data_IF_669229594699
#
_entry.id   IF_669229594699
#
_cell.length_a   1.000
_cell.length_b   1.000
_cell.length_c   1.000
_cell.angle_alpha   90.00
_cell.angle_beta   90.00
_cell.angle_gamma   90.00
#
_symmetry.space_group_name_H-M   'P 1'
#
loop_
_entity.id
_entity.type
_entity.pdbx_description
1 polymer ?
#
# COMPACT_ATOMS: atom_id res chain seq x y z
N UNK A 1 -19.58 -8.68 -21.00
CA UNK A 1 -19.25 -7.62 -21.09
C UNK A 1 -18.55 -7.10 -19.35
N UNK A 2 -17.73 -7.16 -18.73
CA UNK A 2 -17.28 -6.75 -17.50
C UNK A 2 -17.41 -5.53 -17.48
N UNK A 3 -17.85 -5.30 -16.22
CA UNK A 3 -18.18 -3.59 -15.62
C UNK A 3 -17.34 -3.12 -15.63
N UNK A 4 -16.16 -2.09 -16.44
CA UNK A 4 -15.35 -1.44 -16.20
C UNK A 4 -15.77 -0.56 -14.73
N UNK A 5 -15.23 -0.71 -13.77
CA UNK A 5 -15.17 -0.04 -12.71
C UNK A 5 -14.37 0.76 -12.83
N UNK A 6 -15.03 2.18 -12.48
CA UNK A 6 -14.10 4.01 -12.62
C UNK A 6 -12.85 3.24 -11.66
N UNK A 7 -11.83 3.24 -12.77
CA UNK A 7 -9.96 3.48 -11.89
C UNK A 7 -10.10 4.87 -10.79
N UNK A 8 -9.89 4.63 -9.70
CA UNK A 8 -9.46 5.70 -8.84
C UNK A 8 -8.27 6.71 -9.46
N UNK A 9 -8.62 7.93 -9.29
CA UNK A 9 -7.55 8.60 -10.23
C UNK A 9 -5.62 8.80 -9.45
N UNK A 10 -5.10 8.81 -9.97
CA UNK A 10 -3.88 8.33 -9.31
C UNK A 10 -3.38 9.21 -8.37
N UNK A 11 -3.51 8.95 -7.13
CA UNK A 11 -2.54 10.52 -5.66
C UNK A 11 -1.19 10.66 -6.33
N UNK A 12 -0.66 9.62 -6.83
CA UNK A 12 0.95 10.70 -7.97
C UNK A 12 0.41 11.73 -8.62
N UNK A 13 -0.13 11.22 -9.85
CA UNK A 13 -0.67 11.67 -10.87
C UNK A 13 -1.03 13.00 -10.72
N UNK A 14 -2.29 13.21 -9.73
CA UNK A 14 -2.66 14.26 -9.28
C UNK A 14 -1.84 15.09 -7.50
N UNK A 15 -1.10 14.36 -7.41
CA UNK A 15 0.28 14.84 -6.61
C UNK A 15 1.04 16.15 -7.35
N UNK A 16 1.75 15.52 -8.62
CA UNK A 16 2.33 15.84 -9.34
C UNK A 16 1.62 17.29 -10.03
N UNK A 17 0.40 17.37 -10.36
CA UNK A 17 0.14 18.32 -10.72
C UNK A 17 -0.34 19.52 -9.80
N UNK A 18 -0.34 19.34 -8.37
CA UNK A 18 -0.21 20.09 -7.44
C UNK A 18 0.99 20.59 -7.15
N UNK A 19 2.18 19.85 -7.35
CA UNK A 19 3.86 20.52 -7.58
C UNK A 19 3.88 21.53 -8.53
N UNK A 20 3.12 21.32 -9.73
CA UNK A 20 3.31 22.20 -10.83
C UNK A 20 2.61 23.17 -10.70
N UNK A 21 1.46 23.51 -9.94
CA UNK A 21 1.03 24.42 -9.51
C UNK A 21 1.46 25.71 -8.33
N UNK A 22 3.06 24.68 -8.31
CA UNK A 22 3.35 25.64 -6.56
C UNK A 22 2.92 25.29 -5.47
N UNK A 23 1.92 24.31 -5.12
CA UNK A 23 1.40 23.73 -4.01
C UNK A 23 1.54 22.45 -3.62
N UNK A 24 3.45 22.36 -3.40
CA UNK A 24 3.63 21.24 -2.60
C UNK A 24 3.42 20.52 -1.52
N UNK A 25 2.58 21.38 -0.56
CA UNK A 25 2.40 20.99 0.69
C UNK A 25 0.95 20.10 0.74
N UNK A 26 0.26 21.03 -0.03
CA UNK A 26 -1.10 19.72 -0.87
C UNK A 26 -0.82 18.67 -1.55
N UNK A 27 0.24 18.77 -2.29
CA UNK A 27 0.55 17.50 -3.30
C UNK A 27 1.47 16.27 -1.87
N UNK A 28 2.11 17.27 -1.10
CA UNK A 28 2.26 15.91 -0.14
C UNK A 28 1.30 15.13 0.69
N UNK A 29 0.51 16.02 1.36
CA UNK A 29 -0.80 15.76 2.08
C UNK A 29 -1.25 14.61 0.83
N UNK A 30 -1.74 14.92 -0.47
CA UNK A 30 -2.52 13.76 -1.35
C UNK A 30 -1.92 12.40 -1.22
N UNK A 31 -0.60 12.45 -1.28
CA UNK A 31 0.39 11.06 -1.63
C UNK A 31 0.47 10.62 0.03
N UNK A 32 0.72 11.53 0.98
CA UNK A 32 0.66 10.57 2.82
C UNK A 32 -0.82 10.34 2.08
N UNK A 33 -2.38 10.54 2.22
CA UNK A 33 -3.29 9.91 1.94
C UNK A 33 -3.51 8.66 1.24
N UNK A 34 -2.87 8.99 0.06
CA UNK A 34 -2.46 7.61 -0.86
C UNK A 34 -1.70 6.24 -0.37
N UNK A 35 -0.81 6.63 0.20
CA UNK A 35 -0.07 5.62 1.29
C UNK A 35 -0.90 5.08 2.37
N UNK A 36 -1.61 6.21 3.26
CA UNK A 36 -2.61 5.49 4.01
C UNK A 36 -3.67 4.71 3.54
N UNK A 37 -4.43 5.15 2.77
CA UNK A 37 -5.53 4.32 1.92
C UNK A 37 -5.15 2.99 1.18
N UNK A 38 -3.89 2.81 0.41
CA UNK A 38 -2.72 1.68 0.57
C UNK A 38 -2.70 0.70 1.96
N UNK A 39 -2.07 1.29 2.44
CA UNK A 39 -1.69 0.31 3.62
C UNK A 39 -2.82 0.05 4.64
N UNK A 40 -3.73 0.82 5.24
CA UNK A 40 -5.25 0.11 5.67
C UNK A 40 -6.01 -0.94 4.90
N UNK A 41 -5.92 -0.58 3.56
CA UNK A 41 -5.97 -2.25 2.83
C UNK A 41 -5.35 -3.17 2.67
N UNK A 42 -4.52 -2.94 2.36
CA UNK A 42 -3.61 -4.02 3.02
C UNK A 42 -3.19 -4.62 3.97
N UNK A 43 -3.37 -4.10 5.06
CA UNK A 43 -3.60 -4.35 6.61
C UNK A 43 -4.99 -5.14 6.85
N UNK A 44 -6.11 -4.54 6.65
CA UNK A 44 -7.02 -5.29 6.53
C UNK A 44 -7.58 -6.45 5.91
N UNK A 45 -6.40 -6.81 4.47
CA UNK A 45 -7.11 -7.95 3.96
C UNK A 45 -6.14 -8.66 4.30
N UNK A 46 -5.02 -8.49 5.23
CA UNK A 46 -4.38 -9.67 6.11
C UNK A 46 -4.91 -9.32 7.21
N UNK A 47 -5.41 -9.01 8.13
CA UNK A 47 -5.47 -8.78 9.15
C UNK A 47 -6.75 -9.15 10.04
N UNK A 48 -6.95 -10.23 11.10
CA UNK A 48 -6.07 -10.97 11.98
C UNK A 48 -5.29 -12.40 10.56
N UNK A 49 -4.43 -12.69 10.94
CA UNK A 49 -3.26 -13.50 10.84
C UNK A 49 -3.06 -14.84 11.58
N UNK A 50 -2.88 -15.80 11.60
CA UNK A 50 -2.13 -16.32 12.55
C UNK A 50 -0.73 -16.34 12.43
N UNK A 51 -0.17 -16.35 13.90
CA UNK A 51 1.44 -16.05 14.12
C UNK A 51 2.27 -16.86 13.05
N UNK A 52 1.89 -18.32 12.93
CA UNK A 52 2.46 -19.19 12.21
C UNK A 52 2.67 -18.99 10.72
N UNK A 53 2.04 -18.27 10.16
CA UNK A 53 1.78 -17.97 8.47
C UNK A 53 1.97 -16.92 8.48
N UNK A 54 2.74 -15.89 9.52
CA UNK A 54 3.58 -14.65 9.20
C UNK A 54 4.34 -14.97 7.81
N UNK A 55 5.14 -16.16 7.60
CA UNK A 55 6.23 -16.47 6.69
C UNK A 55 5.43 -16.49 5.37
N UNK A 56 4.04 -17.25 5.18
CA UNK A 56 3.61 -17.00 3.81
C UNK A 56 3.29 -15.82 3.68
N UNK A 57 2.82 -14.76 4.50
CA UNK A 57 2.40 -13.65 4.04
C UNK A 57 3.62 -12.33 3.72
N UNK A 58 4.27 -12.65 4.14
CA UNK A 58 5.97 -12.24 4.18
C UNK A 58 6.25 -12.79 2.47
N UNK A 59 6.34 -13.81 2.31
CA UNK A 59 6.44 -14.46 0.86
C UNK A 59 5.69 -13.58 -0.32
N UNK A 60 4.31 -13.72 -0.11
CA UNK A 60 3.24 -13.76 -0.66
C UNK A 60 3.34 -11.95 -1.51
N UNK A 61 3.36 -11.20 0.04
CA UNK A 61 3.79 -9.82 -0.58
C UNK A 61 4.98 -9.44 -1.28
N UNK A 62 6.08 -10.19 -0.89
CA UNK A 62 7.48 -9.72 -1.68
C UNK A 62 7.07 -9.99 -2.97
N UNK A 63 6.59 -11.21 -3.06
CA UNK A 63 6.50 -11.77 -4.65
C UNK A 63 5.94 -10.88 -5.06
N UNK A 64 4.39 -10.31 -4.26
CA UNK A 64 3.47 -9.13 -5.56
C UNK A 64 4.32 -7.91 -5.57
N UNK A 65 5.05 -7.55 -4.94
CA UNK A 65 5.91 -6.43 -5.41
C UNK A 65 7.00 -6.59 -6.12
N UNK A 66 7.21 -7.33 -6.19
CA UNK A 66 8.51 -7.99 -7.63
C UNK A 66 7.51 -7.71 -8.67
N UNK A 67 6.78 -8.32 -8.76
CA UNK A 67 6.14 -8.39 -10.17
C UNK A 67 5.53 -7.16 -10.43
N UNK A 68 5.06 -6.25 -9.49
CA UNK A 68 4.10 -4.82 -9.54
C UNK A 68 5.79 -4.17 -10.14
N UNK A 69 6.51 -4.04 -9.50
CA UNK A 69 8.12 -3.72 -9.77
C UNK A 69 8.64 -3.85 -11.72
N UNK A 70 8.01 -5.39 -11.55
CA UNK A 70 9.03 -5.51 -13.03
C UNK A 70 7.76 -4.86 -14.03
N UNK A 71 6.25 -5.18 -13.98
CA UNK A 71 5.48 -4.60 -14.72
C UNK A 71 5.24 -3.03 -14.91
N UNK A 72 6.08 -1.80 -13.87
CA UNK A 72 5.71 -0.91 -14.17
C UNK A 72 7.06 -0.28 -13.86
N UNK A 73 7.99 0.09 -15.22
CA UNK A 73 9.01 0.99 -14.81
C UNK A 73 9.07 2.02 -14.48
N UNK A 74 9.94 2.51 -13.27
CA UNK A 74 9.89 3.86 -12.30
C UNK A 74 9.28 3.31 -11.07
N UNK A 75 8.61 1.91 -10.60
CA UNK A 75 7.77 1.67 -9.73
C UNK A 75 8.94 1.87 -8.60
N UNK A 76 10.09 1.05 -8.87
CA UNK A 76 11.25 1.08 -7.90
C UNK A 76 11.54 2.05 -7.11
N UNK A 77 12.09 2.99 -8.43
CA UNK A 77 12.50 4.43 -8.13
C UNK A 77 11.71 5.79 -7.62
N UNK A 78 10.50 5.06 -7.59
CA UNK A 78 9.53 5.80 -6.51
C UNK A 78 9.10 5.10 -5.40
N UNK A 79 9.10 4.34 -4.91
CA UNK A 79 8.94 3.70 -4.01
C UNK A 79 10.16 4.15 -2.77
N UNK A 80 11.29 3.82 -3.55
CA UNK A 80 12.56 4.24 -3.14
C UNK A 80 12.85 5.53 -2.85
N UNK A 81 11.93 6.24 -3.30
CA UNK A 81 12.39 8.23 -3.00
C UNK A 81 11.58 8.16 -2.24
N UNK A 82 9.97 7.63 -2.19
CA UNK A 82 8.71 7.83 -1.20
C UNK A 82 9.10 7.26 0.10
N UNK A 83 10.17 6.05 0.37
CA UNK A 83 10.63 5.73 1.79
C UNK A 83 11.21 6.91 2.41
N UNK A 84 11.94 7.90 1.54
CA UNK A 84 13.19 8.58 2.82
C UNK A 84 12.17 10.05 3.15
N UNK A 85 11.07 9.83 2.61
CA UNK A 85 10.17 10.92 2.55
C UNK A 85 8.56 11.00 3.90
N UNK A 86 8.44 9.65 3.86
CA UNK A 86 7.31 9.09 4.76
C UNK A 86 7.45 8.15 5.34
N UNK A 87 6.76 8.26 6.66
CA UNK A 87 6.59 7.25 7.78
C UNK A 87 5.75 6.04 7.41
N UNK A 88 6.12 4.93 7.71
CA UNK A 88 5.10 3.91 7.31
C UNK A 88 4.52 3.32 8.40
N UNK A 89 3.20 3.71 8.17
CA UNK A 89 2.27 2.60 9.30
C UNK A 89 2.33 1.82 10.00
N UNK A 90 2.69 1.43 11.50
CA UNK A 90 2.44 0.14 11.84
C UNK A 90 1.20 -0.89 11.56
N UNK A 91 2.42 -2.08 11.17
CA UNK A 91 1.14 -3.10 11.29
C UNK A 91 0.64 -3.81 12.83
N UNK A 92 -0.52 -3.19 13.48
CA UNK A 92 -0.42 -3.84 14.79
C UNK A 92 -1.00 -5.03 15.10
N UNK A 93 0.12 -6.20 15.42
CA UNK A 93 -0.28 -7.60 15.81
C UNK A 93 -1.27 -7.74 16.94
N UNK A 94 -2.50 -7.70 16.27
CA UNK A 94 -3.61 -8.07 17.32
C UNK A 94 -3.65 -9.82 17.64
N UNK A 95 -2.92 -10.15 18.55
CA UNK A 95 -2.80 -11.78 18.74
C UNK A 95 -4.28 -12.13 19.16
N UNK A 96 -5.19 -12.26 18.52
CA UNK A 96 -6.55 -12.63 18.46
C UNK A 96 -6.21 -14.12 19.75
N UNK A 97 -7.05 -13.81 20.88
CA UNK A 97 -7.37 -14.93 21.18
C UNK A 97 -8.45 -15.67 20.90
N UNK A 98 -8.37 -15.83 19.63
CA UNK A 98 -9.98 -16.55 18.29
C UNK A 98 -9.40 -17.75 18.84
N UNK A 99 -10.22 -18.90 18.83
CA UNK A 99 -9.89 -20.07 19.09
C UNK A 99 -9.65 -20.40 17.48
N UNK A 100 -9.22 -21.10 17.12
CA UNK A 100 -8.49 -21.11 15.89
C UNK A 100 -9.66 -22.26 15.58
N UNK A 101 -10.33 -21.89 13.73
CA UNK A 101 -11.45 -22.32 13.35
C UNK A 101 -11.03 -24.10 12.50
N UNK A 102 -10.53 -25.08 13.93
CA UNK A 102 -10.47 -26.23 13.51
C UNK A 102 -11.48 -26.61 13.68
N UNK A 103 -11.91 -27.64 12.52
CA UNK A 103 -13.08 -28.47 12.58
C UNK A 103 -12.64 -29.45 12.93
#
# INVERSE_FOLDING_TARGET
MGLIKPRMSSYVERGNKLIAEGKTKEAMNLVSHGLQYYSERVINSISPYAKADAGLIVLVLRHLADEVEKNNPGAKELAAGMEKCVGKPSLQEIERIKKPNRK
#
